data_IF_086568426527
#
_entry.id   IF_086568426527
#
_cell.length_a   1.000
_cell.length_b   1.000
_cell.length_c   1.000
_cell.angle_alpha   90.00
_cell.angle_beta   90.00
_cell.angle_gamma   90.00
#
_symmetry.space_group_name_H-M   'P 1'
#
loop_
_entity.id
_entity.type
_entity.pdbx_description
1 polymer ?
#
# COMPACT_ATOMS: atom_id res chain seq x y z
N UNK A 1 11.29 1.59 -9.58
CA UNK A 1 12.83 1.12 -8.51
C UNK A 1 11.25 1.92 -7.40
N UNK A 2 10.81 0.68 -6.49
CA UNK A 2 10.55 1.09 -5.35
C UNK A 2 11.71 1.01 -3.72
N UNK A 3 11.63 2.28 -3.61
CA UNK A 3 12.79 2.62 -2.28
C UNK A 3 11.92 2.73 -1.30
N UNK A 4 12.12 1.68 -0.15
CA UNK A 4 10.90 1.97 1.35
C UNK A 4 12.45 2.65 2.42
N UNK A 5 11.90 3.46 3.26
CA UNK A 5 13.04 4.40 4.45
C UNK A 5 12.25 3.91 5.88
N UNK A 6 12.57 2.90 6.61
CA UNK A 6 12.00 2.64 7.79
C UNK A 6 12.50 3.08 8.96
N UNK A 7 13.54 4.54 8.66
CA UNK A 7 14.17 5.00 9.73
C UNK A 7 13.86 6.79 9.43
N UNK A 8 12.86 7.21 9.36
CA UNK A 8 12.11 8.57 9.13
C UNK A 8 11.45 9.07 10.60
N UNK A 9 12.45 10.05 11.45
CA UNK A 9 11.80 10.69 12.32
C UNK A 9 10.23 11.48 11.60
N UNK A 10 9.97 11.16 10.37
CA UNK A 10 8.96 12.19 9.80
C UNK A 10 7.44 11.04 10.60
N UNK A 11 6.50 11.92 11.30
CA UNK A 11 5.45 11.74 11.89
C UNK A 11 4.01 12.00 10.45
N UNK A 12 4.42 11.88 9.10
CA UNK A 12 3.81 12.13 8.10
C UNK A 12 3.63 10.59 7.14
N UNK A 13 2.27 10.27 7.07
CA UNK A 13 2.01 8.78 6.20
C UNK A 13 1.75 9.49 5.02
N UNK A 14 2.76 9.56 3.94
CA UNK A 14 2.18 9.91 2.89
C UNK A 14 3.23 8.75 1.67
N UNK A 15 2.00 8.43 0.80
CA UNK A 15 3.01 7.91 -0.52
C UNK A 15 3.28 8.63 -1.64
N UNK A 16 4.45 8.79 -1.97
CA UNK A 16 4.39 9.07 -3.72
C UNK A 16 5.15 7.98 -4.33
N UNK A 17 4.38 8.20 -5.63
CA UNK A 17 4.25 7.79 -6.70
C UNK A 17 5.19 8.17 -7.90
N UNK A 18 6.47 8.09 -8.37
CA UNK A 18 7.00 9.14 -9.73
C UNK A 18 7.00 8.28 -10.91
N UNK A 19 5.96 8.92 -11.73
CA UNK A 19 6.38 7.73 -13.26
C UNK A 19 6.83 8.98 -14.25
N UNK A 20 7.00 8.40 -15.67
CA UNK A 20 7.41 9.43 -16.19
C UNK A 20 6.78 10.96 -17.02
N UNK A 21 5.82 10.36 -16.85
CA UNK A 21 4.84 11.71 -17.14
C UNK A 21 4.20 12.59 -15.97
N UNK A 22 4.29 12.29 -14.93
CA UNK A 22 4.00 13.04 -13.44
C UNK A 22 4.12 12.11 -12.07
N UNK A 23 3.50 12.50 -11.51
CA UNK A 23 3.50 11.96 -9.78
C UNK A 23 2.52 11.71 -9.46
N UNK A 24 2.54 10.73 -8.55
CA UNK A 24 0.89 10.59 -7.50
C UNK A 24 1.34 10.84 -6.07
N UNK A 25 1.08 12.04 -5.57
CA UNK A 25 0.65 11.94 -3.75
C UNK A 25 -0.44 11.45 -3.26
N UNK A 26 -0.09 10.42 -2.43
CA UNK A 26 -1.36 10.30 -1.16
C UNK A 26 -1.09 10.51 -0.39
N UNK A 27 -2.29 11.06 0.57
CA UNK A 27 -2.11 11.38 2.09
C UNK A 27 -3.18 10.73 2.30
N UNK A 28 -3.08 11.25 3.83
CA UNK A 28 -4.19 10.59 4.45
C UNK A 28 -5.46 11.65 4.23
N UNK A 29 -5.08 12.70 3.98
CA UNK A 29 -6.53 13.78 3.20
C UNK A 29 -6.73 13.44 2.17
N UNK A 30 -6.21 12.75 1.29
CA UNK A 30 -6.66 12.74 -0.15
C UNK A 30 -5.72 12.54 -1.07
N UNK A 31 -5.52 12.47 -2.64
CA UNK A 31 -4.73 11.93 -3.76
C UNK A 31 -4.58 13.37 -4.92
N UNK A 32 -3.41 13.86 -4.76
CA UNK A 32 -2.95 14.60 -6.04
C UNK A 32 -2.33 14.01 -7.28
N UNK A 33 -3.25 14.09 -8.16
CA UNK A 33 -2.35 13.94 -9.66
C UNK A 33 -1.44 15.19 -10.11
N UNK A 34 -0.26 15.39 -10.13
CA UNK A 34 0.49 16.16 -10.40
C UNK A 34 0.03 17.47 -10.43
N UNK A 35 0.30 17.49 -8.99
CA UNK A 35 -0.54 18.87 -7.79
C UNK A 35 -1.99 19.15 -7.88
N UNK A 36 -2.61 18.16 -8.34
CA UNK A 36 -4.26 19.11 -8.48
C UNK A 36 -4.82 17.77 -7.72
N UNK A 37 -6.12 17.95 -6.87
CA UNK A 37 -6.71 17.50 -5.97
C UNK A 37 -7.46 16.21 -6.97
N UNK A 38 -7.50 15.58 -5.92
CA UNK A 38 -8.02 14.24 -7.36
C UNK A 38 -9.46 14.12 -6.28
N UNK A 39 -10.64 13.82 -6.49
CA UNK A 39 -12.07 13.68 -5.61
C UNK A 39 -12.13 12.13 -5.46
N UNK A 40 -11.78 11.31 -4.08
CA UNK A 40 -12.19 10.16 -3.97
C UNK A 40 -13.70 10.60 -3.53
N UNK A 41 -14.26 9.38 -3.62
CA UNK A 41 -15.08 9.02 -3.24
C UNK A 41 -15.19 7.90 -1.80
N UNK A 42 -15.62 8.19 -0.63
CA UNK A 42 -15.00 7.89 0.51
C UNK A 42 -16.77 7.68 1.05
N UNK A 43 -17.67 7.40 0.51
CA UNK A 43 -18.83 7.33 0.93
C UNK A 43 -18.66 5.55 1.70
N UNK A 44 -17.96 5.15 1.64
CA UNK A 44 -17.76 3.62 2.72
C UNK A 44 -16.19 3.67 3.25
N UNK A 45 -16.41 3.50 4.61
CA UNK A 45 -15.05 3.14 5.20
C UNK A 45 -14.12 1.91 4.52
N UNK A 46 -13.25 1.75 4.90
CA UNK A 46 -11.97 0.98 4.30
C UNK A 46 -12.58 -0.83 5.26
N UNK A 47 -13.59 -0.57 6.63
CA UNK A 47 -13.39 -1.63 6.88
C UNK A 47 -14.83 -2.60 6.25
N UNK A 48 -15.59 -1.96 6.28
CA UNK A 48 -17.51 -2.02 5.54
C UNK A 48 -17.16 -2.67 4.41
N UNK A 49 -16.20 -1.95 3.29
CA UNK A 49 -15.59 -2.20 2.01
C UNK A 49 -15.26 -3.18 1.74
N UNK A 50 -14.18 -3.41 2.83
CA UNK A 50 -13.74 -4.87 2.66
C UNK A 50 -14.16 -6.09 3.45
N UNK A 51 -14.93 -6.18 4.78
CA UNK A 51 -15.94 -7.02 4.69
C UNK A 51 -17.00 -7.40 3.66
N UNK A 52 -17.69 -6.24 2.83
CA UNK A 52 -18.36 -6.29 1.64
C UNK A 52 -17.51 -7.18 1.04
N UNK A 53 -17.00 -6.72 0.46
CA UNK A 53 -15.60 -7.13 -0.63
C UNK A 53 -15.82 -9.02 -0.66
N UNK A 54 -15.23 -9.22 0.61
CA UNK A 54 -15.31 -10.35 1.07
C UNK A 54 -16.44 -11.37 1.17
N UNK A 55 -17.77 -10.81 1.66
CA UNK A 55 -18.63 -11.42 1.52
C UNK A 55 -19.04 -11.67 -0.06
N UNK A 56 -19.10 -10.83 -1.00
CA UNK A 56 -19.22 -10.78 -2.39
C UNK A 56 -18.59 -11.97 -3.06
N UNK A 57 -17.00 -11.66 -2.48
CA UNK A 57 -16.25 -12.95 -3.69
C UNK A 57 -16.46 -14.19 -3.29
N UNK A 58 -16.86 -14.74 -1.78
CA UNK A 58 -17.57 -16.26 -1.43
C UNK A 58 -18.88 -16.58 -1.92
N UNK A 59 -19.76 -15.23 -2.15
CA UNK A 59 -21.22 -15.75 -2.76
C UNK A 59 -21.17 -16.26 -4.05
N UNK A 60 -19.79 -15.52 -5.14
CA UNK A 60 -20.13 -15.56 -6.27
C UNK A 60 -18.98 -16.34 -6.87
N UNK A 61 -18.47 -17.11 -5.99
CA UNK A 61 -17.18 -18.18 -5.93
C UNK A 61 -15.65 -17.84 -6.92
N UNK A 62 -15.61 -15.94 -6.67
CA UNK A 62 -14.46 -15.30 -7.22
C UNK A 62 -13.56 -15.51 -6.10
N UNK A 63 -12.38 -15.30 -6.39
CA UNK A 63 -10.88 -15.04 -5.41
C UNK A 63 -10.99 -13.22 -4.68
N UNK A 64 -11.29 -13.44 -3.63
CA UNK A 64 -10.86 -12.15 -3.26
C UNK A 64 -9.84 -10.87 -3.13
N UNK A 65 -10.05 -9.97 -3.11
CA UNK A 65 -9.60 -8.82 -3.70
C UNK A 65 -7.89 -8.72 -2.87
N UNK A 66 -7.72 -9.63 -1.60
CA UNK A 66 -6.31 -9.91 -0.97
C UNK A 66 -6.68 -11.37 -0.59
N UNK A 67 -5.97 -11.80 -1.26
CA UNK A 67 -6.17 -13.28 -1.11
C UNK A 67 -4.60 -13.39 -0.12
N UNK A 68 -4.75 -14.66 1.00
CA UNK A 68 -3.25 -15.11 1.32
C UNK A 68 -2.03 -15.12 1.13
N UNK A 69 -1.86 -15.35 -0.37
CA UNK A 69 -0.99 -14.88 -1.11
C UNK A 69 -0.29 -13.41 -0.71
N UNK A 70 -0.59 -12.73 -1.47
CA UNK A 70 -0.78 -11.39 -1.23
C UNK A 70 -0.44 -11.07 0.12
N UNK A 71 -0.48 -11.24 1.48
CA UNK A 71 -0.64 -11.28 2.55
C UNK A 71 0.97 -11.58 3.07
N UNK A 72 1.21 -13.00 2.22
CA UNK A 72 2.59 -13.58 2.18
C UNK A 72 3.51 -12.70 1.61
N UNK A 73 3.25 -12.08 0.97
CA UNK A 73 4.14 -11.17 0.08
C UNK A 73 4.40 -10.07 0.83
N UNK A 74 3.70 -9.10 1.48
CA UNK A 74 3.82 -8.13 2.32
C UNK A 74 5.08 -8.94 3.64
N UNK A 75 4.56 -9.79 4.16
CA UNK A 75 4.92 -10.18 5.76
C UNK A 75 6.64 -10.24 5.20
N UNK A 76 6.68 -11.06 3.90
CA UNK A 76 8.35 -11.50 3.40
C UNK A 76 8.71 -10.24 3.13
N UNK A 77 8.21 -8.96 2.67
CA UNK A 77 8.49 -8.02 2.24
C UNK A 77 9.12 -7.67 3.81
N UNK A 78 8.73 -7.61 4.87
CA UNK A 78 8.89 -6.67 5.95
C UNK A 78 10.04 -7.34 6.84
N UNK A 79 10.03 -8.86 6.73
CA UNK A 79 11.17 -9.80 7.22
C UNK A 79 12.86 -9.39 6.19
N UNK A 80 12.23 -9.22 5.09
CA UNK A 80 13.70 -8.77 4.50
C UNK A 80 14.11 -7.13 4.66
N UNK A 81 13.46 -6.31 5.24
CA UNK A 81 13.38 -5.34 5.64
C UNK A 81 14.19 -4.99 7.31
N UNK A 82 13.38 -5.60 7.94
CA UNK A 82 14.18 -6.15 9.73
C UNK A 82 15.65 -6.98 8.75
N UNK A 83 15.65 -7.45 8.21
CA UNK A 83 16.86 -8.51 8.58
C UNK A 83 18.37 -7.76 7.83
N UNK A 84 17.51 -6.67 6.74
CA UNK A 84 18.60 -5.80 6.30
C UNK A 84 19.07 -4.97 6.80
N UNK A 85 18.04 -3.91 7.85
CA UNK A 85 18.35 -3.55 8.82
C UNK A 85 19.30 -3.81 9.84
N UNK A 86 19.07 -5.20 10.45
CA UNK A 86 20.14 -5.48 11.46
C UNK A 86 21.18 -5.76 10.81
N UNK A 87 21.86 -6.83 9.27
CA UNK A 87 22.95 -6.82 9.29
C UNK A 87 23.28 -5.87 8.24
N UNK A 88 23.21 -4.81 7.90
CA UNK A 88 23.43 -3.45 7.13
C UNK A 88 23.77 -4.03 5.66
N UNK A 89 23.20 -5.37 5.03
CA UNK A 89 23.50 -5.49 3.93
C UNK A 89 22.02 -5.51 2.95
N UNK A 90 21.95 -5.48 2.02
CA UNK A 90 20.88 -5.83 1.02
C UNK A 90 20.40 -7.30 0.96
N UNK A 91 19.11 -6.96 1.04
CA UNK A 91 18.46 -8.50 1.14
C UNK A 91 17.94 -8.65 -0.38
N UNK A 92 17.76 -9.58 -1.08
CA UNK A 92 16.73 -10.04 -2.18
C UNK A 92 15.85 -10.56 -2.37
N UNK A 93 14.73 -10.12 -2.77
CA UNK A 93 13.33 -10.60 -2.72
C UNK A 93 13.13 -12.12 -3.40
#
# INVERSE_FOLDING_TARGET
SLAFSTRTHYTRTETLFIGTDGHLLLTRRGVELNGEAVTLDQSEDSFTLQMRLFVEALLADREVPVSGGEVLKTVRTLDLVRRASESGQTQTF
#
